data_IF_893094650697
#
_entry.id   IF_893094650697
#
_cell.length_a   1.000
_cell.length_b   1.000
_cell.length_c   1.000
_cell.angle_alpha   90.00
_cell.angle_beta   90.00
_cell.angle_gamma   90.00
#
_symmetry.space_group_name_H-M   'P 1'
#
loop_
_entity.id
_entity.type
_entity.pdbx_description
1 polymer ?
#
# COMPACT_ATOMS: atom_id res chain seq x y z
N UNK A 1 -17.17 13.95 -5.31
CA UNK A 1 -16.98 13.70 -3.73
C UNK A 1 -17.31 15.23 -3.56
N UNK A 2 -16.28 16.13 -3.82
CA UNK A 2 -16.40 17.78 -3.31
C UNK A 2 -17.67 18.62 -4.01
N UNK A 3 -18.25 18.04 -4.70
CA UNK A 3 -19.39 19.11 -5.60
C UNK A 3 -20.10 18.80 -4.23
N UNK A 4 -20.68 17.53 -3.67
CA UNK A 4 -21.31 16.87 -2.84
C UNK A 4 -22.04 18.06 -1.70
N UNK A 5 -20.29 18.12 -1.25
CA UNK A 5 -20.00 19.22 0.56
C UNK A 5 -20.35 20.52 0.36
N UNK A 6 -20.81 21.22 -1.49
CA UNK A 6 -20.29 21.89 -1.78
C UNK A 6 -22.49 22.84 -1.86
N UNK A 7 -22.96 21.47 -3.10
CA UNK A 7 -24.43 22.03 -3.15
C UNK A 7 -25.11 21.38 -2.27
N UNK A 8 -24.84 20.16 -1.92
CA UNK A 8 -26.08 19.01 -1.62
C UNK A 8 -26.37 18.21 -0.34
N UNK A 9 -25.09 18.36 0.92
CA UNK A 9 -24.59 18.60 2.09
C UNK A 9 -25.37 19.39 2.78
N UNK A 10 -26.17 19.06 3.92
CA UNK A 10 -27.51 19.43 4.56
C UNK A 10 -26.84 19.11 6.14
N UNK A 11 -26.19 20.01 7.03
CA UNK A 11 -25.69 19.51 8.46
C UNK A 11 -27.15 19.15 9.46
N UNK A 12 -27.97 19.18 9.22
CA UNK A 12 -29.14 19.37 10.09
C UNK A 12 -29.75 17.94 9.82
N UNK A 13 -29.67 17.54 8.39
CA UNK A 13 -30.45 16.14 7.82
C UNK A 13 -29.08 15.17 8.17
N UNK A 14 -28.12 15.80 8.79
CA UNK A 14 -26.45 14.26 9.10
C UNK A 14 -26.34 14.86 10.30
N UNK A 15 -27.06 15.21 11.24
CA UNK A 15 -26.71 15.39 12.68
C UNK A 15 -26.48 13.77 13.73
N UNK A 16 -25.36 13.89 14.29
CA UNK A 16 -25.04 12.47 14.79
C UNK A 16 -24.74 11.65 14.17
N UNK A 17 -24.52 11.47 12.64
CA UNK A 17 -24.10 10.48 11.71
C UNK A 17 -22.76 9.88 11.55
N UNK A 18 -22.58 9.14 11.10
CA UNK A 18 -21.09 8.69 10.27
C UNK A 18 -20.19 10.37 9.63
N UNK A 19 -20.98 10.76 9.21
CA UNK A 19 -20.78 11.46 8.04
C UNK A 19 -19.73 13.08 9.24
N UNK A 20 -20.97 13.58 9.84
CA UNK A 20 -20.78 14.51 10.61
C UNK A 20 -19.64 14.13 11.80
N UNK A 21 -20.01 12.95 12.50
CA UNK A 21 -18.58 12.89 13.55
C UNK A 21 -17.07 12.78 12.75
N UNK A 22 -16.71 12.12 11.13
CA UNK A 22 -15.85 12.06 10.39
C UNK A 22 -15.77 13.84 10.19
N UNK A 23 -16.05 15.19 10.36
CA UNK A 23 -16.06 16.16 9.59
C UNK A 23 -15.57 17.36 11.10
N UNK A 24 -15.97 16.44 11.86
CA UNK A 24 -15.69 17.00 13.60
C UNK A 24 -14.59 16.93 13.35
N UNK A 25 -14.06 15.43 13.54
CA UNK A 25 -12.39 15.06 13.39
C UNK A 25 -11.57 15.32 12.47
N UNK A 26 -11.93 16.22 10.94
CA UNK A 26 -11.22 16.41 9.54
C UNK A 26 -9.78 17.11 10.60
N UNK A 27 -9.87 17.65 10.99
CA UNK A 27 -8.32 17.87 11.25
C UNK A 27 -7.20 17.43 11.38
N UNK A 28 -7.48 15.66 12.39
CA UNK A 28 -6.47 14.63 12.94
C UNK A 28 -6.60 13.99 11.71
N UNK A 29 -7.63 13.83 10.90
CA UNK A 29 -7.54 12.78 9.76
C UNK A 29 -6.42 13.32 8.85
N UNK A 30 -6.53 14.70 8.22
CA UNK A 30 -5.46 15.26 7.58
C UNK A 30 -4.05 15.43 8.26
N UNK A 31 -4.07 15.64 9.57
CA UNK A 31 -3.25 15.55 10.19
C UNK A 31 -1.90 14.47 10.17
N UNK A 32 -2.89 13.04 9.94
CA UNK A 32 -2.35 11.96 10.30
C UNK A 32 -1.74 11.18 8.34
N UNK A 33 -3.04 11.94 7.98
CA UNK A 33 -2.10 11.39 6.09
C UNK A 33 -1.53 12.83 5.75
N UNK A 34 -1.18 13.82 6.24
CA UNK A 34 0.32 14.37 6.01
C UNK A 34 1.48 13.92 6.78
N UNK A 35 1.52 13.24 8.09
CA UNK A 35 2.28 12.69 8.56
C UNK A 35 2.76 11.38 7.74
N UNK A 36 1.80 10.64 7.32
CA UNK A 36 2.01 9.43 6.75
C UNK A 36 2.53 9.52 5.45
N UNK A 37 2.52 10.84 4.54
CA UNK A 37 2.90 11.43 3.31
C UNK A 37 4.57 11.76 3.57
N UNK A 38 4.57 12.64 4.75
CA UNK A 38 6.00 13.04 5.23
C UNK A 38 6.69 12.17 5.60
N UNK A 39 6.86 10.74 6.50
CA UNK A 39 6.96 9.48 6.37
C UNK A 39 7.74 9.05 5.51
N UNK A 40 7.03 8.81 4.74
CA UNK A 40 7.16 7.88 3.23
C UNK A 40 7.58 8.96 2.41
N UNK A 41 7.74 10.25 2.44
CA UNK A 41 8.59 10.85 1.30
C UNK A 41 10.04 11.09 1.79
N UNK A 42 10.43 11.48 3.32
CA UNK A 42 11.45 11.52 3.64
C UNK A 42 12.13 9.97 3.26
N UNK A 43 11.67 8.81 4.23
CA UNK A 43 12.29 7.45 4.15
C UNK A 43 12.98 7.36 2.51
N UNK A 44 11.21 7.21 1.69
CA UNK A 44 11.58 6.69 0.27
C UNK A 44 12.74 7.44 -0.22
N UNK A 45 12.67 8.84 -0.46
CA UNK A 45 13.94 9.45 -1.36
C UNK A 45 14.99 9.72 -0.30
N UNK A 46 15.38 9.30 0.95
CA UNK A 46 16.49 9.07 1.44
C UNK A 46 17.26 7.54 0.99
N UNK A 47 16.52 6.86 0.95
CA UNK A 47 16.82 5.55 0.71
C UNK A 47 17.64 5.72 -0.80
N UNK A 48 16.80 5.96 -1.52
CA UNK A 48 17.29 5.73 -3.02
C UNK A 48 18.30 7.28 -3.29
N UNK A 49 18.38 8.16 -2.56
CA UNK A 49 19.22 9.37 -2.59
C UNK A 49 20.94 8.75 -1.80
N UNK A 50 20.45 7.83 -1.07
CA UNK A 50 21.81 7.05 -0.13
C UNK A 50 22.71 6.08 -1.07
N UNK A 51 21.44 5.17 -2.16
CA UNK A 51 21.92 4.01 -2.35
C UNK A 51 22.79 4.69 -3.86
N UNK A 52 22.29 6.14 -4.50
CA UNK A 52 23.16 6.56 -5.49
C UNK A 52 24.05 7.29 -5.16
N UNK A 53 24.30 7.73 -4.41
CA UNK A 53 25.59 8.15 -3.53
C UNK A 53 26.45 7.49 -2.83
N UNK A 54 26.34 6.04 -2.95
CA UNK A 54 27.24 4.70 -2.42
C UNK A 54 27.18 4.19 -3.83
N UNK A 55 26.73 4.10 -4.90
CA UNK A 55 26.98 3.84 -5.99
C UNK A 55 28.04 4.83 -6.97
N UNK A 56 27.37 5.98 -6.56
CA UNK A 56 28.76 7.20 -7.27
C UNK A 56 30.31 6.70 -6.82
N UNK A 57 29.96 6.61 -5.36
CA UNK A 57 31.45 6.74 -4.59
C UNK A 57 32.41 4.79 -4.82
N UNK A 58 31.62 4.23 -5.71
CA UNK A 58 31.99 3.05 -5.94
C UNK A 58 32.07 2.02 -5.07
N UNK A 59 31.14 2.40 -4.11
CA UNK A 59 31.02 1.52 -2.78
C UNK A 59 29.63 0.56 -2.91
N UNK A 60 28.74 -0.28 -4.08
CA UNK A 60 27.99 -0.71 -3.80
C UNK A 60 27.53 -1.92 -3.04
N UNK A 61 28.51 -2.34 -2.07
CA UNK A 61 28.02 -3.25 -1.23
C UNK A 61 27.69 -2.32 0.24
N UNK A 62 27.60 -1.13 -0.21
CA UNK A 62 26.88 -0.28 1.22
C UNK A 62 25.83 0.02 0.88
N UNK A 63 25.12 -0.30 -0.02
CA UNK A 63 23.81 0.46 -0.39
C UNK A 63 22.85 -0.31 0.53
N UNK A 64 21.88 0.22 0.97
CA UNK A 64 20.82 -0.10 2.27
C UNK A 64 19.42 -1.14 1.13
N UNK A 65 19.53 -2.28 0.92
CA UNK A 65 18.95 -3.36 0.18
C UNK A 65 17.74 -3.95 1.34
N UNK A 66 16.46 -3.70 1.06
CA UNK A 66 15.69 -3.89 1.85
C UNK A 66 14.93 -5.00 1.06
N UNK A 67 14.86 -6.14 1.40
CA UNK A 67 13.81 -7.43 1.10
C UNK A 67 12.19 -7.28 1.39
N UNK A 68 11.28 -7.06 0.75
CA UNK A 68 9.77 -7.45 0.53
C UNK A 68 9.33 -8.25 1.37
N UNK A 69 9.98 -8.95 2.59
CA UNK A 69 9.45 -10.17 3.34
C UNK A 69 8.26 -10.19 3.32
N UNK A 70 6.97 -9.24 3.65
CA UNK A 70 5.90 -9.66 3.32
C UNK A 70 4.89 -9.82 2.22
N UNK A 71 5.67 -9.34 1.21
CA UNK A 71 5.24 -9.64 -0.20
C UNK A 71 5.60 -11.23 -0.58
N UNK A 72 7.07 -11.39 -0.08
CA UNK A 72 7.18 -12.64 -0.84
C UNK A 72 6.60 -13.78 0.30
N UNK A 73 6.22 -13.27 1.66
CA UNK A 73 5.29 -14.39 2.70
C UNK A 73 4.11 -14.57 1.75
N UNK A 74 3.54 -13.76 1.19
CA UNK A 74 2.32 -13.28 0.19
C UNK A 74 2.37 -14.28 -0.98
N UNK A 75 3.55 -14.40 -1.37
CA UNK A 75 3.42 -15.09 -3.06
C UNK A 75 3.99 -16.46 -2.47
N UNK A 76 4.94 -16.62 -1.32
CA UNK A 76 4.74 -18.30 -0.93
C UNK A 76 3.75 -18.88 -0.47
N UNK A 77 2.75 -17.80 0.48
CA UNK A 77 1.73 -18.22 1.25
C UNK A 77 0.28 -19.23 -0.15
N UNK A 78 0.60 -18.42 -1.26
CA UNK A 78 0.12 -18.59 -2.47
C UNK A 78 0.92 -20.01 -3.28
N UNK A 79 1.48 -20.68 -2.87
CA UNK A 79 2.51 -22.13 -3.38
C UNK A 79 3.61 -21.69 -4.75
N UNK A 80 4.33 -20.23 -4.55
CA UNK A 80 5.79 -19.90 -4.97
C UNK A 80 6.64 -20.48 -3.79
N UNK A 81 7.82 -21.29 -4.21
CA UNK A 81 8.19 -22.46 -3.81
C UNK A 81 9.82 -21.44 -3.67
N UNK A 82 9.94 -20.68 -4.46
CA UNK A 82 11.02 -19.80 -4.57
C UNK A 82 12.45 -18.86 -3.67
N UNK A 83 11.11 -18.58 -2.21
CA UNK A 83 11.27 -17.60 -1.30
C UNK A 83 11.90 -18.59 -0.10
N UNK A 84 11.63 -20.19 -0.02
CA UNK A 84 12.32 -20.81 1.41
C UNK A 84 11.17 -20.66 2.16
N UNK A 85 10.12 -20.09 1.91
CA UNK A 85 9.09 -20.16 3.26
C UNK A 85 8.24 -21.79 3.11
N UNK A 86 7.74 -22.32 4.21
CA UNK A 86 6.89 -23.26 4.33
C UNK A 86 5.89 -23.38 4.58
N UNK A 87 4.60 -22.25 4.14
CA UNK A 87 3.47 -21.69 4.91
C UNK A 87 1.99 -21.98 4.11
N UNK A 88 1.29 -22.43 3.91
CA UNK A 88 0.13 -22.52 3.05
C UNK A 88 0.27 -22.91 2.45
N UNK A 89 -0.01 -22.79 1.15
CA UNK A 89 0.34 -23.59 -0.20
C UNK A 89 1.49 -23.69 -0.57
N UNK A 90 2.61 -23.41 -0.01
CA UNK A 90 3.56 -23.70 -0.37
C UNK A 90 4.60 -25.15 0.72
N UNK A 91 3.95 -25.36 1.62
CA UNK A 91 3.64 -26.50 2.31
C UNK A 91 2.98 -27.93 2.03
N UNK A 92 3.22 -28.64 1.24
CA UNK A 92 2.92 -29.97 0.67
C UNK A 92 2.42 -30.72 1.76
N UNK A 93 2.27 -30.45 3.29
CA UNK A 93 1.70 -31.11 4.04
C UNK A 93 0.76 -30.04 4.85
N UNK A 94 0.43 -28.91 4.56
CA UNK A 94 -0.59 -28.30 4.89
C UNK A 94 -2.04 -28.59 4.84
N UNK A 95 -3.53 -28.32 5.74
CA UNK A 95 -4.59 -28.54 5.32
C UNK A 95 -4.76 -27.63 3.72
N UNK A 96 -4.59 -26.69 3.64
CA UNK A 96 -4.60 -25.93 2.46
C UNK A 96 -4.12 -26.54 1.44
N UNK A 97 -2.57 -26.97 1.65
CA UNK A 97 -2.94 -27.33 -0.03
C UNK A 97 -3.58 -28.91 -0.65
N UNK A 98 -3.46 -29.87 1.11
CA UNK A 98 -4.04 -31.17 0.82
C UNK A 98 -5.96 -30.57 0.52
N UNK A 99 -6.40 -30.08 1.21
CA UNK A 99 -7.75 -29.65 0.63
C UNK A 99 -8.23 -29.58 -1.11
N UNK A 100 -7.07 -27.96 -1.93
CA UNK A 100 -6.86 -28.13 -3.18
C UNK A 100 -5.99 -28.89 -3.84
N UNK A 101 -5.59 -30.32 -3.56
CA UNK A 101 -4.70 -30.79 -3.72
C UNK A 101 -5.18 -31.60 -5.33
N UNK A 102 -6.52 -31.36 -5.63
CA UNK A 102 -7.15 -33.02 -6.27
C UNK A 102 -8.07 -32.04 -7.62
N UNK A 103 -8.00 -31.19 -7.38
CA UNK A 103 -8.69 -30.33 -8.38
C UNK A 103 -8.17 -28.88 -9.19
N UNK A 104 -7.95 -28.01 -8.46
CA UNK A 104 -7.86 -26.22 -9.40
C UNK A 104 -5.54 -26.37 -8.39
N UNK A 105 -5.40 -26.90 -7.33
CA UNK A 105 -4.08 -26.50 -7.02
C UNK A 105 -3.04 -27.16 -7.55
N UNK A 106 -2.47 -28.35 -8.43
CA UNK A 106 -2.15 -28.54 -9.28
C UNK A 106 -1.72 -27.61 -10.49
N UNK A 107 -2.37 -27.20 -11.30
CA UNK A 107 -2.15 -25.89 -12.28
C UNK A 107 -2.00 -24.88 -11.90
N UNK A 108 -2.36 -24.75 -10.99
CA UNK A 108 -2.39 -23.32 -10.00
C UNK A 108 -0.65 -22.92 -9.95
N UNK A 109 -0.15 -24.60 -9.25
CA UNK A 109 1.26 -24.44 -8.66
C UNK A 109 2.46 -24.52 -9.89
N UNK A 110 1.73 -24.86 -10.64
CA UNK A 110 2.83 -25.33 -12.32
C UNK A 110 2.52 -23.71 -12.87
N UNK A 111 1.40 -23.32 -12.46
CA UNK A 111 1.45 -21.71 -13.37
C UNK A 111 2.30 -20.52 -12.20
N UNK A 112 1.98 -20.67 -11.34
CA UNK A 112 2.75 -19.51 -10.13
C UNK A 112 4.06 -19.88 -10.29
N UNK A 113 4.78 -21.14 -10.42
CA UNK A 113 6.21 -21.64 -9.96
C UNK A 113 6.76 -21.35 -11.53
N UNK A 114 6.33 -21.22 -13.14
CA UNK A 114 6.76 -21.26 -14.07
C UNK A 114 7.35 -19.26 -13.73
N UNK A 115 8.92 -19.30 -14.56
CA UNK A 115 9.21 -18.02 -14.49
C UNK A 115 8.83 -17.30 -15.74
N UNK A 116 8.59 -18.28 -16.73
CA UNK A 116 7.88 -17.86 -18.42
C UNK A 116 6.98 -16.57 -18.38
N UNK A 117 5.96 -16.76 -17.58
CA UNK A 117 4.75 -15.70 -17.30
C UNK A 117 4.81 -14.74 -16.48
N UNK A 118 3.85 -13.91 -16.27
CA UNK A 118 3.52 -12.58 -15.30
C UNK A 118 2.86 -12.97 -14.25
N UNK A 119 2.57 -14.43 -13.74
CA UNK A 119 1.73 -14.66 -12.60
C UNK A 119 2.61 -14.48 -11.20
N UNK A 120 2.90 -13.69 -10.41
CA UNK A 120 3.50 -13.29 -8.97
C UNK A 120 4.65 -13.14 -9.32
N UNK A 121 5.58 -12.53 -10.47
CA UNK A 121 7.10 -12.20 -10.51
C UNK A 121 7.61 -12.03 -9.11
N UNK A 122 9.03 -12.78 -9.46
CA UNK A 122 9.87 -12.43 -8.33
C UNK A 122 10.35 -11.42 -8.17
N UNK A 123 9.45 -11.02 -6.48
CA UNK A 123 10.30 -9.58 -6.43
C UNK A 123 11.44 -9.72 -5.54
N UNK A 124 12.04 -8.29 -5.16
CA UNK A 124 13.27 -7.45 -4.47
C UNK A 124 13.30 -6.30 -3.83
N UNK A 125 14.83 -6.35 -3.44
CA UNK A 125 14.97 -4.68 -2.80
C UNK A 125 14.65 -3.82 -4.32
N UNK A 126 14.49 -3.60 -5.22
CA UNK A 126 14.42 -2.87 -6.34
C UNK A 126 12.35 -2.59 -6.22
N UNK A 127 11.46 -3.61 -6.27
CA UNK A 127 10.13 -3.51 -5.83
C UNK A 127 10.07 -2.82 -4.67
N UNK A 128 10.42 -3.35 -3.65
CA UNK A 128 10.34 -2.45 -1.57
C UNK A 128 10.49 -0.85 -2.53
N UNK A 129 11.23 -0.27 -2.87
CA UNK A 129 11.59 0.72 -3.05
C UNK A 129 10.44 1.51 -4.03
N UNK A 130 9.98 0.79 -5.39
CA UNK A 130 9.42 1.34 -6.14
C UNK A 130 7.69 0.99 -5.36
N UNK A 131 7.35 0.22 -4.46
CA UNK A 131 6.01 0.35 -4.14
C UNK A 131 5.73 1.14 -2.15
N UNK A 132 7.12 1.55 -1.97
CA UNK A 132 7.15 2.86 -1.38
C UNK A 132 6.79 4.18 -1.78
N UNK A 133 7.42 4.27 -3.35
CA UNK A 133 7.37 5.16 -3.98
C UNK A 133 5.73 5.52 -4.67
N UNK A 134 4.91 4.65 -4.75
CA UNK A 134 3.75 4.36 -5.43
C UNK A 134 2.83 4.86 -4.01
N UNK A 135 3.10 4.27 -2.48
CA UNK A 135 2.42 4.28 -1.50
C UNK A 135 2.71 5.98 -0.83
N UNK A 136 3.45 6.46 -1.36
CA UNK A 136 3.79 7.69 -1.01
C UNK A 136 3.04 8.66 -1.94
N UNK A 137 3.19 8.60 -3.17
CA UNK A 137 2.27 9.00 -4.20
C UNK A 137 0.13 8.65 -3.83
N UNK A 138 0.12 7.59 -3.64
CA UNK A 138 -1.26 6.98 -3.19
C UNK A 138 -1.70 8.38 -1.95
N UNK A 139 -0.67 8.19 -1.07
CA UNK A 139 -1.04 9.11 0.18
C UNK A 139 -1.35 10.67 -0.05
N UNK A 140 -0.73 10.88 -0.30
CA UNK A 140 -0.14 12.49 -1.20
C UNK A 140 -1.38 13.07 -2.20
N UNK A 141 -1.80 12.11 -2.83
CA UNK A 141 -3.05 12.17 -3.45
C UNK A 141 -4.30 12.12 -2.78
N UNK A 142 -4.27 11.37 -2.38
CA UNK A 142 -5.16 11.36 -1.09
C UNK A 142 -5.65 12.06 0.09
N UNK A 143 -4.24 12.46 0.44
CA UNK A 143 -4.04 14.34 1.56
C UNK A 143 -4.74 15.31 0.68
N UNK A 144 -4.43 14.90 -0.48
CA UNK A 144 -4.67 16.69 -1.38
C UNK A 144 -6.61 16.54 -1.59
N UNK A 145 -6.84 15.64 -2.07
CA UNK A 145 -8.33 15.32 -2.27
C UNK A 145 -9.08 15.58 -1.11
N UNK A 146 -8.73 14.80 -0.13
CA UNK A 146 -9.63 14.75 1.21
C UNK A 146 -9.38 16.22 1.84
N UNK A 147 -8.46 16.76 1.90
CA UNK A 147 -8.25 18.09 2.19
C UNK A 147 -8.98 19.31 1.62
N UNK A 148 -8.93 18.81 0.19
CA UNK A 148 -9.83 19.63 -0.84
C UNK A 148 -11.35 19.74 -0.08
N UNK A 149 -11.74 18.32 -0.01
CA UNK A 149 -12.91 17.70 0.21
C UNK A 149 -13.63 18.48 1.46
N UNK A 150 -12.52 18.31 2.58
CA UNK A 150 -13.15 18.72 4.29
C UNK A 150 -12.98 20.84 4.35
N UNK A 151 -12.21 20.94 3.56
CA UNK A 151 -12.21 22.69 3.04
C UNK A 151 -13.64 22.85 2.63
N UNK A 152 -14.38 22.66 1.86
CA UNK A 152 -15.44 22.78 1.10
C UNK A 152 -16.46 22.85 2.15
N UNK A 153 -16.56 22.14 2.88
CA UNK A 153 -17.68 21.80 3.88
C UNK A 153 -17.50 23.35 5.05
N UNK A 154 -16.62 24.24 5.51
CA UNK A 154 -16.40 24.77 5.79
C UNK A 154 -16.82 26.33 5.02
N UNK A 155 -17.17 26.30 3.98
CA UNK A 155 -18.00 27.36 3.00
C UNK A 155 -19.55 27.16 3.71
N UNK A 156 -20.30 26.13 3.50
CA UNK A 156 -21.74 25.86 3.99
C UNK A 156 -22.21 26.67 5.28
N UNK A 157 -20.91 26.11 6.25
CA UNK A 157 -20.77 26.71 7.66
C UNK A 157 -21.15 27.83 8.28
N UNK A 158 -20.08 28.48 8.00
CA UNK A 158 -19.80 29.70 7.87
C UNK A 158 -20.59 31.22 6.77
N UNK A 159 -21.01 30.40 5.86
CA UNK A 159 -22.16 31.06 4.76
C UNK A 159 -23.57 31.56 5.21
N UNK A 160 -23.80 30.77 6.34
CA UNK A 160 -25.08 31.44 6.68
C UNK A 160 -25.34 32.47 8.19
#
# INVERSE_FOLDING_TARGET
MELYFIRDYNPEQNEDNVLARMLDHKEAIISHLSWASLFLGFHTLGLYVHNDVMLAFGTPEKQILIEPIFAQWIQSAHGKTSYGFDVLLSSTNGPAFNAGRSIWLPGWLNAINENSNSLFLTIGPGDFLVHHAIALGLHTTTLILVKGCFRCTWFQVNAR
#
